data_IF_625568462421
#
_entry.id   IF_625568462421
#
_cell.length_a   1.000
_cell.length_b   1.000
_cell.length_c   1.000
_cell.angle_alpha   90.00
_cell.angle_beta   90.00
_cell.angle_gamma   90.00
#
_symmetry.space_group_name_H-M   'P 1'
#
loop_
_entity.id
_entity.type
_entity.pdbx_description
1 polymer ?
2 non-polymer ?
3 water ?
#
# COMPACT_ATOMS: atom_id res chain seq x y z
N UNK A 2 -10.09 -14.60 5.89
CA UNK A 2 -10.06 -15.42 4.65
C UNK A 2 -8.96 -14.99 3.70
N UNK A 3 -9.16 -15.24 2.41
CA UNK A 3 -8.18 -14.86 1.40
C UNK A 3 -8.62 -13.62 0.63
N UNK A 4 -9.91 -13.31 0.68
CA UNK A 4 -10.42 -12.13 -0.01
C UNK A 4 -10.88 -11.07 0.98
N UNK A 5 -10.62 -9.81 0.65
CA UNK A 5 -11.00 -8.71 1.51
C UNK A 5 -10.38 -7.41 1.06
N UNK A 6 -10.08 -6.54 2.01
CA UNK A 6 -9.47 -5.25 1.73
C UNK A 6 -8.19 -5.11 2.54
N UNK A 7 -7.38 -4.12 2.19
CA UNK A 7 -6.14 -3.88 2.90
C UNK A 7 -5.73 -2.43 2.75
N UNK A 8 -4.96 -1.94 3.71
CA UNK A 8 -4.46 -0.57 3.66
C UNK A 8 -2.96 -0.65 3.71
N UNK A 9 -2.33 -0.20 2.64
CA UNK A 9 -0.88 -0.18 2.54
C UNK A 9 -0.44 1.27 2.69
N UNK A 10 0.39 1.57 3.68
CA UNK A 10 0.86 2.94 3.85
C UNK A 10 2.38 2.97 3.86
N UNK A 11 2.96 4.05 3.35
CA UNK A 11 4.41 4.18 3.32
C UNK A 11 4.80 5.61 2.99
N UNK A 12 6.06 5.95 3.27
CA UNK A 12 6.59 7.28 2.98
C UNK A 12 7.52 7.15 1.78
N UNK A 13 7.32 8.00 0.79
CA UNK A 13 8.13 7.97 -0.42
C UNK A 13 9.19 9.07 -0.40
N UNK A 14 10.43 8.67 -0.69
CA UNK A 14 11.58 9.57 -0.71
C UNK A 14 11.55 10.60 0.41
N UNK A 32 -3.96 -1.23 -11.30
CA UNK A 32 -3.56 -2.63 -11.26
C UNK A 32 -4.79 -3.49 -10.96
N UNK A 33 -5.95 -2.83 -10.91
CA UNK A 33 -7.22 -3.50 -10.63
C UNK A 33 -7.28 -4.00 -9.19
N UNK A 34 -6.18 -3.84 -8.47
CA UNK A 34 -6.10 -4.25 -7.08
C UNK A 34 -6.29 -3.00 -6.23
N UNK A 35 -5.89 -1.86 -6.79
CA UNK A 35 -6.00 -0.58 -6.12
C UNK A 35 -7.41 -0.01 -6.25
N UNK A 36 -8.03 0.29 -5.11
CA UNK A 36 -9.37 0.87 -5.11
C UNK A 36 -9.21 2.38 -5.14
N UNK A 37 -8.31 2.88 -4.30
CA UNK A 37 -8.05 4.30 -4.22
C UNK A 37 -6.70 4.51 -3.57
N UNK A 38 -5.99 5.54 -4.00
CA UNK A 38 -4.69 5.84 -3.43
C UNK A 38 -4.63 7.32 -3.09
N UNK A 39 -4.18 7.61 -1.88
CA UNK A 39 -4.08 8.98 -1.43
C UNK A 39 -2.62 9.37 -1.22
N UNK A 40 -2.25 10.51 -1.78
CA UNK A 40 -0.90 11.03 -1.65
C UNK A 40 -1.02 12.29 -0.82
N UNK A 41 -0.24 12.38 0.25
CA UNK A 41 -0.27 13.56 1.10
C UNK A 41 1.17 14.03 1.28
N UNK A 42 1.40 15.31 1.07
CA UNK A 42 2.76 15.81 1.22
C UNK A 42 3.11 16.13 2.67
N UNK A 43 4.24 15.59 3.10
CA UNK A 43 4.75 15.79 4.45
C UNK A 43 5.65 17.02 4.44
N UNK A 44 6.47 17.13 3.40
CA UNK A 44 7.38 18.26 3.23
C UNK A 44 7.96 18.23 1.82
N UNK A 45 8.94 19.09 1.56
CA UNK A 45 9.57 19.19 0.25
C UNK A 45 10.03 17.86 -0.34
N UNK A 46 10.56 16.98 0.51
CA UNK A 46 11.08 15.69 0.04
C UNK A 46 10.21 14.46 0.24
N UNK A 47 9.38 14.44 1.28
CA UNK A 47 8.59 13.25 1.55
C UNK A 47 7.08 13.31 1.30
N UNK A 48 6.57 12.24 0.70
CA UNK A 48 5.14 12.11 0.42
C UNK A 48 4.63 10.88 1.15
N UNK A 49 3.55 11.03 1.89
CA UNK A 49 2.95 9.91 2.60
C UNK A 49 1.93 9.34 1.62
N UNK A 50 2.02 8.05 1.31
CA UNK A 50 1.07 7.45 0.39
C UNK A 50 0.28 6.34 1.05
N UNK A 51 -1.04 6.38 0.87
CA UNK A 51 -1.94 5.40 1.45
C UNK A 51 -2.71 4.74 0.32
N UNK A 52 -2.57 3.43 0.18
CA UNK A 52 -3.29 2.73 -0.88
C UNK A 52 -4.29 1.75 -0.32
N UNK A 53 -5.54 1.85 -0.78
CA UNK A 53 -6.58 0.95 -0.34
C UNK A 53 -6.67 -0.12 -1.41
N UNK A 54 -6.44 -1.36 -1.00
CA UNK A 54 -6.44 -2.48 -1.94
C UNK A 54 -7.58 -3.44 -1.66
N UNK A 55 -7.99 -4.18 -2.68
CA UNK A 55 -9.05 -5.15 -2.51
C UNK A 55 -8.86 -6.29 -3.50
N UNK A 56 -9.09 -7.50 -3.02
CA UNK A 56 -8.93 -8.68 -3.85
C UNK A 56 -8.38 -9.80 -3.01
N UNK A 57 -7.70 -10.74 -3.66
CA UNK A 57 -7.12 -11.88 -2.96
C UNK A 57 -5.98 -11.38 -2.06
N UNK A 58 -6.04 -11.74 -0.78
CA UNK A 58 -5.02 -11.30 0.17
C UNK A 58 -3.61 -11.67 -0.26
N UNK A 59 -3.49 -12.73 -1.06
CA UNK A 59 -2.19 -13.13 -1.56
C UNK A 59 -1.70 -12.13 -2.59
N UNK A 60 -2.59 -11.70 -3.46
CA UNK A 60 -2.22 -10.73 -4.48
C UNK A 60 -1.94 -9.40 -3.80
N UNK A 61 -2.66 -9.13 -2.71
CA UNK A 61 -2.47 -7.90 -1.96
C UNK A 61 -1.07 -7.87 -1.35
N UNK A 62 -0.67 -8.97 -0.73
CA UNK A 62 0.66 -9.04 -0.12
C UNK A 62 1.76 -8.86 -1.17
N UNK A 63 1.56 -9.46 -2.34
CA UNK A 63 2.54 -9.37 -3.42
C UNK A 63 2.64 -7.94 -3.95
N UNK A 64 1.52 -7.24 -3.94
CA UNK A 64 1.52 -5.84 -4.38
C UNK A 64 2.37 -5.05 -3.38
N UNK A 65 2.11 -5.23 -2.09
CA UNK A 65 2.86 -4.53 -1.05
C UNK A 65 4.34 -4.89 -1.16
N UNK A 66 4.63 -6.15 -1.45
CA UNK A 66 6.01 -6.60 -1.60
C UNK A 66 6.73 -5.77 -2.66
N UNK A 67 6.10 -5.62 -3.82
CA UNK A 67 6.71 -4.86 -4.90
C UNK A 67 6.94 -3.40 -4.52
N UNK A 68 5.98 -2.81 -3.81
CA UNK A 68 6.12 -1.42 -3.40
C UNK A 68 7.27 -1.22 -2.41
N UNK A 69 7.31 -2.05 -1.38
CA UNK A 69 8.34 -1.94 -0.35
C UNK A 69 9.76 -2.24 -0.85
N UNK A 70 9.85 -2.99 -1.94
CA UNK A 70 11.15 -3.34 -2.52
C UNK A 70 11.79 -2.14 -3.24
N UNK A 71 11.01 -1.08 -3.45
CA UNK A 71 11.50 0.10 -4.15
C UNK A 71 12.34 1.03 -3.28
N UNK A 72 13.45 1.50 -3.83
CA UNK A 72 14.33 2.42 -3.13
C UNK A 72 13.54 3.70 -2.89
N UNK A 73 13.82 4.37 -1.77
CA UNK A 73 13.11 5.59 -1.48
C UNK A 73 11.82 5.35 -0.70
N UNK A 74 11.34 4.11 -0.71
CA UNK A 74 10.12 3.77 0.03
C UNK A 74 10.51 3.33 1.43
N UNK A 75 9.97 4.01 2.44
CA UNK A 75 10.28 3.70 3.83
C UNK A 75 9.03 3.59 4.68
N UNK A 76 9.16 2.90 5.82
CA UNK A 76 8.08 2.73 6.78
C UNK A 76 6.83 2.09 6.20
N UNK A 77 7.02 1.13 5.30
CA UNK A 77 5.88 0.47 4.69
C UNK A 77 5.13 -0.39 5.68
N UNK A 78 3.81 -0.26 5.69
CA UNK A 78 2.98 -1.06 6.58
C UNK A 78 1.73 -1.53 5.87
N UNK A 79 1.40 -2.80 6.04
CA UNK A 79 0.22 -3.34 5.41
C UNK A 79 -0.77 -3.83 6.45
N UNK A 80 -1.96 -3.23 6.46
CA UNK A 80 -3.00 -3.66 7.39
C UNK A 80 -4.03 -4.44 6.59
N UNK A 81 -4.15 -5.73 6.87
CA UNK A 81 -5.10 -6.56 6.14
C UNK A 81 -6.46 -6.61 6.83
N UNK A 82 -7.51 -6.66 6.01
CA UNK A 82 -8.88 -6.70 6.51
C UNK A 82 -9.66 -7.79 5.77
N UNK A 83 -9.49 -9.05 6.18
CA UNK A 83 -10.22 -10.14 5.51
C UNK A 83 -11.73 -9.99 5.72
N UNK A 84 -12.51 -10.34 4.71
CA UNK A 84 -13.96 -10.23 4.79
C UNK A 84 -14.51 -10.97 6.01
X LIG B 1 4.90 13.77 -3.05
X LIG C 1 2.79 10.42 -3.46
#
# INVERSE_FOLDING_TARGET
HGTQGFAVLSYVYEHEKRDLASRIVSTQHHHHDLSVATLHVHINHDDCLEIAVLKGDMGDVQHFADDVIAQRGVRHGHLQCLPKED
ZN ZN
ZN ZN
#
